data_IF_872241999740
#
_entry.id   IF_872241999740
#
_cell.length_a   1.000
_cell.length_b   1.000
_cell.length_c   1.000
_cell.angle_alpha   90.00
_cell.angle_beta   90.00
_cell.angle_gamma   90.00
#
_symmetry.space_group_name_H-M   'P 1'
#
loop_
_entity.id
_entity.type
_entity.pdbx_description
1 polymer ?
#
# COMPACT_ATOMS: atom_id res chain seq x y z
N UNK A 1 25.58 1.95 1.36
CA UNK A 1 24.51 2.36 2.54
C UNK A 1 23.79 1.80 2.80
N UNK A 2 23.82 1.67 4.32
CA UNK A 2 23.24 0.15 4.87
C UNK A 2 22.29 1.05 5.84
N UNK A 3 21.22 0.74 5.74
CA UNK A 3 19.89 1.09 6.91
C UNK A 3 19.54 -0.04 8.01
N UNK A 4 19.66 0.49 9.52
CA UNK A 4 19.28 -0.33 10.15
C UNK A 4 17.96 -0.38 10.93
N UNK A 5 16.48 -1.10 10.91
CA UNK A 5 15.55 -0.65 10.99
C UNK A 5 14.96 -1.83 12.20
N UNK A 6 13.72 -1.52 12.79
CA UNK A 6 13.09 -2.76 13.46
C UNK A 6 13.01 -4.11 12.57
N UNK A 7 12.73 -5.36 13.39
CA UNK A 7 12.85 -6.55 12.67
C UNK A 7 11.26 -6.69 13.45
N UNK A 8 10.46 -7.34 12.31
CA UNK A 8 9.20 -7.42 12.15
C UNK A 8 8.61 -8.92 12.53
N UNK A 9 9.01 -9.75 13.08
CA UNK A 9 9.36 -11.37 13.01
C UNK A 9 7.63 -11.96 12.88
N UNK A 10 7.06 -11.63 12.45
CA UNK A 10 5.53 -12.15 12.03
C UNK A 10 5.15 -12.39 10.52
N UNK A 11 6.85 -12.02 9.85
CA UNK A 11 6.46 -12.00 8.20
C UNK A 11 5.49 -10.80 7.81
N UNK A 12 5.65 -11.16 6.30
CA UNK A 12 4.26 -10.46 5.75
C UNK A 12 2.81 -10.93 5.74
N UNK A 13 2.46 -9.81 5.50
CA UNK A 13 0.76 -10.24 5.44
C UNK A 13 0.49 -11.38 3.89
N UNK A 14 1.28 -11.19 2.89
CA UNK A 14 1.02 -12.67 1.54
C UNK A 14 1.42 -13.62 2.05
N UNK A 15 2.49 -13.85 3.57
CA UNK A 15 2.69 -15.14 3.66
C UNK A 15 1.62 -15.88 4.94
N UNK A 16 1.35 -14.64 5.50
CA UNK A 16 0.32 -14.76 6.78
C UNK A 16 -1.56 -15.19 5.43
N UNK A 17 -1.24 -14.31 4.35
CA UNK A 17 -2.75 -15.16 4.22
C UNK A 17 -3.04 -16.38 3.31
N UNK A 18 -1.64 -17.13 2.81
CA UNK A 18 -1.70 -18.25 2.86
C UNK A 18 -2.06 -19.25 4.03
N UNK A 19 -2.00 -18.49 4.94
CA UNK A 19 -2.34 -19.66 6.19
C UNK A 19 -4.14 -19.43 6.50
N UNK A 20 -4.51 -18.05 6.38
CA UNK A 20 -5.68 -17.93 6.90
C UNK A 20 -6.96 -18.87 6.41
N UNK A 21 -7.94 -19.32 7.51
CA UNK A 21 -9.02 -20.41 6.73
C UNK A 21 -9.94 -18.91 6.52
N UNK A 22 -11.01 -19.44 4.95
CA UNK A 22 -11.84 -18.58 4.74
C UNK A 22 -12.80 -18.35 5.76
N UNK A 23 -13.20 -18.76 6.81
CA UNK A 23 -13.94 -18.07 7.89
C UNK A 23 -13.49 -16.74 8.55
N UNK A 24 -11.99 -16.53 8.19
CA UNK A 24 -11.15 -15.85 9.07
C UNK A 24 -11.10 -14.21 8.16
N UNK A 25 -10.73 -14.78 6.93
CA UNK A 25 -10.93 -13.61 5.66
C UNK A 25 -11.60 -12.49 6.13
N UNK A 26 -12.91 -12.64 6.11
CA UNK A 26 -13.59 -11.33 6.77
C UNK A 26 -13.21 -10.33 7.81
N UNK A 27 -13.06 -11.01 8.80
CA UNK A 27 -12.39 -9.92 9.77
C UNK A 27 -11.02 -9.32 9.20
N UNK A 28 -9.93 -10.24 9.39
CA UNK A 28 -8.96 -9.65 9.40
C UNK A 28 -9.08 -8.55 7.74
N UNK A 29 -9.26 -8.66 7.22
CA UNK A 29 -9.40 -7.80 6.00
C UNK A 29 -10.13 -6.26 6.60
N UNK A 30 -10.97 -6.61 7.58
CA UNK A 30 -11.64 -5.95 8.33
C UNK A 30 -10.60 -4.83 9.03
N UNK A 31 -9.83 -5.94 10.01
CA UNK A 31 -8.64 -5.21 10.89
C UNK A 31 -7.67 -4.51 10.50
N UNK A 32 -7.05 -5.28 8.99
CA UNK A 32 -6.33 -4.30 8.03
C UNK A 32 -6.26 -3.70 7.45
N UNK A 33 -7.61 -3.38 6.90
CA UNK A 33 -7.72 -2.21 5.99
C UNK A 33 -8.08 -0.80 7.18
N UNK A 34 -8.33 -1.34 8.13
CA UNK A 34 -8.44 -0.05 9.43
C UNK A 34 -7.62 0.57 9.61
N UNK A 35 -6.23 -0.45 10.30
CA UNK A 35 -5.05 -0.04 10.74
C UNK A 35 -4.10 0.75 9.00
N UNK A 36 -4.24 0.24 8.10
CA UNK A 36 -3.92 0.80 6.55
C UNK A 36 -4.77 2.31 6.23
N UNK A 37 -5.59 1.83 6.52
CA UNK A 37 -6.41 3.48 6.38
C UNK A 37 -5.48 4.86 7.38
N UNK A 38 -5.52 4.06 8.61
CA UNK A 38 -5.30 4.92 9.57
C UNK A 38 -3.33 5.35 9.03
N UNK A 39 -3.10 4.52 8.93
CA UNK A 39 -1.57 4.64 8.23
C UNK A 39 -1.34 5.80 7.42
N UNK A 40 -2.40 5.72 6.16
CA UNK A 40 -2.22 6.26 4.98
C UNK A 40 -2.92 7.60 5.24
N UNK A 41 -4.02 8.09 6.30
CA UNK A 41 -3.71 9.76 6.72
C UNK A 41 -2.47 9.69 7.56
N UNK A 42 -1.92 9.33 8.00
CA UNK A 42 -0.42 9.69 8.57
C UNK A 42 0.39 9.90 7.65
N UNK A 43 0.41 9.26 6.33
CA UNK A 43 1.27 9.28 5.03
C UNK A 43 0.83 10.92 4.19
N UNK A 44 -0.38 10.95 4.13
CA UNK A 44 -0.89 12.38 3.79
C UNK A 44 -0.63 13.19 4.43
N UNK A 45 -0.91 13.18 5.89
CA UNK A 45 -0.30 14.40 6.73
C UNK A 45 0.78 14.77 6.54
N UNK A 46 1.69 13.67 6.12
CA UNK A 46 3.50 13.90 5.75
C UNK A 46 3.66 14.33 4.34
N UNK A 47 2.85 14.45 3.58
CA UNK A 47 2.73 14.45 1.75
C UNK A 47 3.66 13.21 1.34
N UNK A 48 3.14 12.02 2.10
CA UNK A 48 4.30 11.33 1.26
C UNK A 48 3.24 10.07 0.74
N UNK A 49 3.45 9.79 -0.38
CA UNK A 49 2.91 8.28 -1.20
C UNK A 49 4.00 7.08 -0.90
N UNK A 50 3.30 6.11 -0.44
CA UNK A 50 4.45 4.79 -0.72
C UNK A 50 4.78 4.42 -2.07
N UNK A 51 3.48 4.56 -2.81
CA UNK A 51 3.67 3.96 -4.68
C UNK A 51 4.19 2.26 -4.78
N UNK A 52 3.91 1.43 -3.64
CA UNK A 52 4.02 0.16 -3.56
C UNK A 52 3.46 -0.65 -2.84
N UNK A 53 2.34 0.02 -2.08
CA UNK A 53 1.23 -0.91 -1.06
C UNK A 53 1.12 -2.29 -1.79
N UNK A 54 1.55 -3.32 -1.55
CA UNK A 54 1.23 -4.53 -1.87
C UNK A 54 0.57 -5.75 -0.57
N UNK A 55 0.48 -6.97 -0.35
CA UNK A 55 0.75 -7.52 0.85
C UNK A 55 1.90 -8.41 1.56
N UNK A 56 2.87 -7.90 -0.03
CA UNK A 56 4.35 -8.36 1.10
C UNK A 56 5.35 -7.08 1.39
N UNK A 57 4.61 -5.95 1.48
CA UNK A 57 5.00 -4.66 2.11
C UNK A 57 4.33 -4.34 3.05
N UNK A 58 3.51 -5.23 3.46
CA UNK A 58 2.42 -5.17 4.79
C UNK A 58 3.30 -6.42 5.72
N UNK A 59 3.61 -5.72 6.71
CA UNK A 59 4.18 -6.81 7.82
C UNK A 59 3.38 -7.07 9.13
N UNK A 60 3.37 -8.24 9.59
CA UNK A 60 2.51 -8.84 10.62
C UNK A 60 3.43 -8.50 11.89
N UNK A 61 2.67 -7.42 12.55
CA UNK A 61 3.83 -7.43 14.05
C UNK A 61 3.35 -7.82 15.27
N UNK A 62 2.40 -8.29 15.02
CA UNK A 62 1.30 -9.26 16.20
C UNK A 62 0.43 -10.12 15.72
N UNK A 63 0.05 -11.44 15.92
CA UNK A 63 -1.32 -12.19 15.66
C UNK A 63 -2.53 -11.79 16.49
N UNK A 64 -2.46 -11.24 17.86
CA UNK A 64 -3.34 -10.90 18.86
C UNK A 64 -2.49 -10.22 20.21
N UNK A 65 -3.59 -9.04 20.00
CA UNK A 65 -4.18 -8.27 18.53
C UNK A 65 -3.66 -8.49 17.32
N UNK A 66 -3.91 -8.25 15.85
CA UNK A 66 -3.23 -8.71 15.13
C UNK A 66 -3.10 -7.11 14.83
N UNK A 67 -1.95 -6.87 14.76
CA UNK A 67 -1.14 -5.47 14.37
C UNK A 67 -0.12 -5.30 13.51
N UNK A 68 -0.44 -4.96 12.01
CA UNK A 68 0.42 -4.21 11.19
C UNK A 68 1.18 -3.77 11.02
N UNK A 69 1.69 -3.55 10.43
CA UNK A 69 3.01 -2.19 9.62
C UNK A 69 3.16 -1.92 7.94
N UNK A 70 3.41 -0.59 7.69
CA UNK A 70 3.65 -1.09 6.29
C UNK A 70 5.31 -0.43 6.42
N UNK A 71 5.86 -1.41 5.64
CA UNK A 71 7.51 -1.22 4.90
C UNK A 71 7.73 -1.07 3.78
N UNK A 72 9.24 -1.02 3.33
CA UNK A 72 9.65 -0.42 2.05
C UNK A 72 9.31 0.78 1.07
N UNK A 73 9.67 1.73 1.88
CA UNK A 73 9.67 3.23 1.44
C UNK A 73 10.67 3.18 0.57
N UNK A 74 11.45 2.61 -0.38
CA UNK A 74 12.87 2.63 -0.82
C UNK A 74 12.45 3.37 -2.62
N UNK A 75 10.87 3.62 -2.93
CA UNK A 75 10.31 4.31 -3.99
C UNK A 75 8.99 4.98 -3.75
N UNK A 76 9.01 5.39 -2.27
CA UNK A 76 8.22 6.83 -2.07
C UNK A 76 8.42 7.95 -2.24
N UNK A 77 8.02 8.79 -2.02
CA UNK A 77 7.74 10.21 -2.89
C UNK A 77 6.60 10.75 -1.97
N UNK A 78 7.51 12.42 -1.55
CA UNK A 78 7.27 13.49 -0.97
C UNK A 78 6.39 13.91 -1.63
N UNK A 79 5.47 14.90 -2.13
CA UNK A 79 4.61 15.76 -3.09
C UNK A 79 5.35 17.27 -2.96
N UNK A 80 5.74 17.65 -1.64
CA UNK A 80 6.15 18.89 -1.37
C UNK A 80 7.70 18.85 -2.04
N UNK A 81 8.34 17.89 -2.73
CA UNK A 81 9.80 18.07 -3.00
C UNK A 81 9.83 18.00 -4.46
N UNK A 82 8.96 17.20 -5.65
CA UNK A 82 9.33 16.37 -6.18
C UNK A 82 7.70 16.34 -7.02
N UNK A 83 7.19 17.65 -7.67
CA UNK A 83 5.90 17.41 -8.34
C UNK A 83 6.01 17.01 -9.73
N UNK A 84 7.25 17.08 -10.29
CA UNK A 84 7.52 16.64 -11.61
C UNK A 84 8.23 14.74 -12.03
N UNK A 85 8.10 14.55 -10.55
CA UNK A 85 8.45 13.08 -10.38
C UNK A 85 7.84 11.86 -10.24
N UNK A 86 6.25 12.73 -10.06
CA UNK A 86 5.28 11.07 -10.06
C UNK A 86 5.29 10.88 -11.26
N UNK A 87 5.57 11.36 -11.97
CA UNK A 87 5.05 9.70 -13.61
C UNK A 87 6.11 8.91 -14.04
N UNK A 88 7.07 8.61 -12.85
CA UNK A 88 8.16 7.85 -12.78
C UNK A 88 7.29 6.25 -12.79
N UNK A 89 6.90 5.40 -13.76
CA UNK A 89 6.97 4.10 -13.72
C UNK A 89 7.50 3.45 -12.77
N UNK A 90 7.44 3.03 -12.12
CA UNK A 90 8.02 2.26 -10.12
C UNK A 90 6.61 1.73 -9.83
N UNK A 91 7.21 0.39 -8.87
CA UNK A 91 6.52 -0.09 -7.95
C UNK A 91 6.05 -1.49 -9.44
N UNK A 92 4.90 -1.82 -8.40
CA UNK A 92 4.73 -3.25 -8.78
C UNK A 92 2.79 -3.32 -9.42
N UNK A 93 3.42 -3.60 -10.71
CA UNK A 93 2.45 -3.15 -11.90
C UNK A 93 1.13 -4.02 -11.45
N UNK A 94 0.61 -5.03 -10.45
CA UNK A 94 -0.49 -5.68 -10.03
C UNK A 94 -1.22 -4.88 -9.15
N UNK A 95 -0.80 -3.73 -8.58
CA UNK A 95 -1.61 -2.98 -7.10
C UNK A 95 -1.67 -1.70 -7.93
N UNK A 96 -0.78 -1.44 -9.12
CA UNK A 96 -0.42 0.39 -9.93
C UNK A 96 -1.61 0.59 -9.89
N UNK A 97 -1.72 1.82 -9.61
CA UNK A 97 -3.11 2.84 -10.27
C UNK A 97 -2.99 2.82 -11.92
N UNK A 98 -3.90 3.02 -12.47
CA UNK A 98 -4.67 3.18 -13.73
C UNK A 98 -3.85 4.14 -14.36
N UNK A 99 -3.72 5.12 -13.16
CA UNK A 99 -3.12 7.21 -13.56
C UNK A 99 -1.82 7.06 -13.74
N UNK A 100 -1.20 6.19 -13.07
CA UNK A 100 0.19 5.81 -12.79
C UNK A 100 0.79 4.85 -14.08
N UNK A 101 -0.34 3.93 -14.37
CA UNK A 101 0.27 3.08 -15.76
C UNK A 101 0.27 3.93 -17.41
N UNK A 102 -0.27 5.17 -17.45
CA UNK A 102 -0.85 6.45 -18.39
C UNK A 102 -2.13 5.98 -19.07
N UNK A 103 -2.72 5.42 -18.42
CA UNK A 103 -4.21 5.11 -18.60
C UNK A 103 -4.81 6.15 -18.74
N UNK A 104 -4.65 7.25 -18.36
CA UNK A 104 -5.74 8.47 -17.90
C UNK A 104 -4.47 9.84 -18.70
N UNK A 105 -5.44 10.79 -19.35
CA UNK A 105 -4.74 11.63 -19.98
C UNK A 105 -4.16 13.24 -18.96
N UNK A 106 -2.63 12.91 -19.07
CA UNK A 106 -2.18 13.81 -17.83
C UNK A 106 -2.32 15.26 -17.72
N UNK A 107 -2.97 15.66 -18.75
CA UNK A 107 -3.27 16.97 -18.96
C UNK A 107 -3.89 17.73 -17.99
N UNK A 108 -4.75 16.88 -16.98
CA UNK A 108 -6.00 17.24 -16.19
C UNK A 108 -5.59 16.94 -15.10
N UNK A 109 -4.45 16.53 -14.28
CA UNK A 109 -4.43 16.23 -13.38
C UNK A 109 -3.07 16.45 -12.59
N UNK A 110 -2.79 17.78 -13.04
CA UNK A 110 -1.65 19.13 -12.55
C UNK A 110 -1.80 19.59 -11.09
N UNK A 111 -3.20 19.08 -10.52
CA UNK A 111 -3.14 20.14 -9.20
C UNK A 111 -2.91 18.69 -8.36
N UNK A 112 -1.73 18.93 -7.39
CA UNK A 112 -1.30 19.61 -6.42
C UNK A 112 -1.07 18.01 -5.07
N UNK A 113 -0.78 17.31 -4.45
CA UNK A 113 -0.83 16.69 -3.40
C UNK A 113 -2.07 15.75 -3.57
N UNK A 114 -3.07 15.58 -3.80
CA UNK A 114 -4.11 14.93 -3.89
C UNK A 114 -3.82 13.10 -4.34
N UNK A 115 -3.30 13.68 -5.70
CA UNK A 115 -3.21 11.93 -6.82
C UNK A 115 -2.10 10.95 -5.77
N UNK A 116 -1.44 11.75 -5.19
CA UNK A 116 -0.18 10.70 -4.77
C UNK A 116 -0.81 9.72 -3.48
N UNK A 117 -1.83 10.13 -2.84
CA UNK A 117 -2.33 9.35 -1.68
C UNK A 117 -3.52 8.59 -2.34
N UNK A 118 -4.41 9.04 -3.79
CA UNK A 118 -5.14 8.26 -4.45
C UNK A 118 -4.87 6.84 -4.95
N UNK A 119 -3.46 7.19 -5.02
CA UNK A 119 -2.56 5.80 -5.80
C UNK A 119 -1.96 4.63 -4.70
N UNK A 120 -1.97 5.21 -3.47
CA UNK A 120 -2.18 4.01 -2.45
C UNK A 120 -3.60 3.38 -1.97
N UNK A 121 -4.59 4.70 -1.99
CA UNK A 121 -5.88 4.09 -1.83
C UNK A 121 -6.13 3.10 -2.60
N UNK A 122 -5.89 3.27 -4.50
CA UNK A 122 -6.02 2.07 -5.45
C UNK A 122 -5.61 0.96 -4.60
N UNK A 123 -4.30 0.96 -4.54
CA UNK A 123 -3.13 0.02 -3.95
C UNK A 123 -4.09 -0.95 -2.87
N UNK A 124 -4.66 -0.08 -1.53
CA UNK A 124 -5.24 -0.77 -0.52
C UNK A 124 -6.76 -1.35 -1.03
N UNK A 125 -7.20 -0.88 -2.15
CA UNK A 125 -8.44 -1.47 -2.72
C UNK A 125 -8.09 -2.99 -3.58
N UNK A 126 -6.68 -3.34 -4.36
CA UNK A 126 -6.13 -3.95 -4.77
C UNK A 126 -6.02 -5.38 -3.18
N UNK A 127 -5.45 -4.87 -2.16
CA UNK A 127 -4.89 -6.04 -0.64
C UNK A 127 -6.08 -6.40 -0.20
N UNK A 128 -7.18 -5.60 -0.28
CA UNK A 128 -8.86 -5.81 0.09
C UNK A 128 -9.69 -7.24 -0.63
N UNK A 129 -8.95 -6.93 -2.25
CA UNK A 129 -9.93 -7.75 -2.86
C UNK A 129 -8.78 -9.05 -3.18
N UNK A 130 -7.48 -8.75 -3.13
CA UNK A 130 -6.99 -10.06 -3.09
C UNK A 130 -7.13 -10.87 -1.59
N UNK A 131 -7.53 -10.40 -0.29
CA UNK A 131 -7.49 -10.52 0.92
C UNK A 131 -9.17 -11.26 0.97
N UNK A 132 -9.78 -11.19 -0.04
CA UNK A 132 -11.73 -11.76 0.11
C UNK A 132 -11.49 -12.95 -1.42
N UNK A 133 -10.81 -12.88 -2.51
CA UNK A 133 -10.68 -13.77 -3.67
C UNK A 133 -9.38 -14.59 -3.66
N UNK A 134 -8.33 -14.59 -2.61
CA UNK A 134 -7.23 -15.32 -3.28
C UNK A 134 -7.06 -14.69 -4.31
N UNK A 135 -6.55 -13.87 -5.22
CA UNK A 135 -6.02 -13.04 -6.03
C UNK A 135 -6.44 -11.45 -6.74
N UNK A 136 -5.59 -10.96 -7.67
CA UNK A 136 -5.33 -9.93 -7.91
C UNK A 136 -6.69 -9.80 -8.95
N UNK A 137 -7.21 -9.00 -9.05
CA UNK A 137 -8.76 -8.65 -10.03
C UNK A 137 -8.11 -8.41 -11.26
N UNK A 138 -6.81 -7.97 -11.71
CA UNK A 138 -6.07 -8.07 -13.16
C UNK A 138 -4.67 -8.45 -13.30
#
# INVERSE_FOLDING_TARGET
MFIAMEYVSGGSLEKYMRKLKRVEVKEICREVTAQLLEALVELQRKQIAHRDLKPSNILISSTSPLLVKICDFGIAKSADIDASGLKTYAGTVKYMAPEIQGYLPTEKYESRGTYTIAVDMWSLGMVCHELHTGSVPF
#
